data_IF_854192649240
#
_entry.id   IF_854192649240
#
_cell.length_a   1.000
_cell.length_b   1.000
_cell.length_c   1.000
_cell.angle_alpha   90.00
_cell.angle_beta   90.00
_cell.angle_gamma   90.00
#
_symmetry.space_group_name_H-M   'P 1'
#
loop_
_entity.id
_entity.type
_entity.pdbx_description
1 polymer ?
#
# COMPACT_ATOMS: atom_id res chain seq x y z
N UNK A 1 0.13 2.32 19.93
CA UNK A 1 0.57 1.26 20.85
C UNK A 1 1.57 1.44 21.26
N UNK A 2 1.81 0.68 22.47
CA UNK A 2 3.40 0.77 23.03
C UNK A 2 4.17 -0.36 22.60
N UNK A 3 5.13 -0.65 21.21
CA UNK A 3 5.43 -1.29 21.00
C UNK A 3 6.63 -2.19 21.98
N UNK A 4 6.56 -1.54 23.26
CA UNK A 4 7.49 -2.55 24.13
C UNK A 4 6.88 -3.51 24.99
N UNK A 5 5.24 -3.34 24.57
CA UNK A 5 4.10 -4.81 25.42
C UNK A 5 4.42 -5.77 24.18
N UNK A 6 5.13 -5.73 22.73
CA UNK A 6 5.13 -6.91 22.10
C UNK A 6 5.99 -7.92 22.68
N UNK A 7 5.48 -8.90 22.01
CA UNK A 7 6.84 -9.99 21.88
C UNK A 7 7.87 -9.61 21.34
N UNK A 8 9.27 -10.05 21.53
CA UNK A 8 10.31 -9.79 20.70
C UNK A 8 10.11 -9.82 18.74
N UNK A 9 9.76 -10.99 18.58
CA UNK A 9 9.74 -11.35 17.44
C UNK A 9 8.53 -10.62 16.73
N UNK A 10 7.65 -10.31 17.40
CA UNK A 10 6.40 -8.75 16.94
C UNK A 10 7.32 -7.78 16.58
N UNK A 11 7.61 -7.15 17.64
CA UNK A 11 8.81 -5.97 17.54
C UNK A 11 9.69 -5.70 16.44
N UNK A 12 10.38 -6.86 16.09
CA UNK A 12 11.57 -7.04 15.36
C UNK A 12 11.12 -7.08 14.03
N UNK A 13 9.32 -7.30 13.53
CA UNK A 13 8.65 -7.64 12.60
C UNK A 13 8.03 -6.24 12.10
N UNK A 14 7.88 -5.49 12.97
CA UNK A 14 7.08 -4.21 12.94
C UNK A 14 8.61 -3.47 12.68
N UNK A 15 10.01 -3.46 13.10
CA UNK A 15 10.91 -2.49 13.02
C UNK A 15 11.47 -3.02 11.50
N UNK A 16 11.31 -3.94 10.70
CA UNK A 16 11.74 -4.31 9.62
C UNK A 16 11.27 -4.31 8.46
N UNK A 17 9.74 -3.84 8.93
CA UNK A 17 8.67 -3.25 8.16
C UNK A 17 8.69 -1.44 8.28
N UNK A 18 8.97 -1.22 9.09
CA UNK A 18 9.71 0.26 8.91
C UNK A 18 10.63 1.05 8.45
N UNK A 19 11.66 -0.15 8.58
CA UNK A 19 12.92 -0.13 7.78
C UNK A 19 12.94 -0.19 6.28
N UNK A 20 11.72 -1.02 5.86
CA UNK A 20 11.66 -0.96 4.31
C UNK A 20 11.25 0.35 3.51
N UNK A 21 12.51 0.42 2.53
CA UNK A 21 11.63 1.69 1.29
C UNK A 21 10.14 2.07 0.89
N UNK A 22 9.80 2.70 0.86
CA UNK A 22 8.29 2.98 0.65
C UNK A 22 7.93 2.14 -0.62
N UNK A 23 9.04 2.38 -1.79
CA UNK A 23 9.18 1.92 -3.43
C UNK A 23 8.68 0.19 -2.85
N UNK A 24 9.50 -0.21 -2.00
CA UNK A 24 9.40 -1.85 -2.39
C UNK A 24 8.18 -2.10 -1.48
N UNK A 25 7.79 -1.74 -0.44
CA UNK A 25 6.60 -2.00 0.02
C UNK A 25 5.18 -1.80 -0.87
N UNK A 26 5.59 -0.61 -1.64
CA UNK A 26 3.92 -0.30 -3.14
C UNK A 26 4.90 -1.32 -4.26
N UNK A 27 5.82 -1.58 -4.18
CA UNK A 27 5.60 -3.10 -5.11
C UNK A 27 5.30 -4.27 -4.72
N UNK A 28 5.27 -4.41 -3.24
CA UNK A 28 5.19 -6.03 -2.95
C UNK A 28 3.40 -5.92 -3.01
N UNK A 29 2.63 -4.73 -2.37
CA UNK A 29 1.18 -4.36 -2.30
C UNK A 29 0.80 -4.79 -3.70
N UNK A 30 1.43 -4.05 -4.79
CA UNK A 30 0.50 -4.25 -6.30
C UNK A 30 1.04 -5.16 -6.62
N UNK A 31 2.68 -5.94 -6.49
CA UNK A 31 2.45 -7.47 -7.01
C UNK A 31 1.32 -8.33 -6.45
N UNK A 32 0.52 -8.42 -4.86
CA UNK A 32 0.33 -9.36 -3.97
C UNK A 32 -1.50 -8.90 -4.55
N UNK A 33 -1.59 -7.63 -4.91
CA UNK A 33 -3.05 -7.62 -5.16
C UNK A 33 -3.45 -7.35 -6.68
N UNK A 34 -2.65 -6.64 -7.53
CA UNK A 34 -3.05 -6.09 -9.02
C UNK A 34 -2.54 -7.40 -9.65
N UNK A 35 -1.46 -7.98 -9.75
CA UNK A 35 -0.83 -8.56 -10.47
C UNK A 35 -1.56 -9.64 -11.39
N UNK A 36 -2.73 -10.36 -10.64
CA UNK A 36 -3.77 -11.09 -11.15
C UNK A 36 -5.13 -10.53 -11.20
N UNK A 37 -5.48 -9.19 -10.55
CA UNK A 37 -6.86 -8.72 -10.81
C UNK A 37 -7.10 -8.05 -12.26
N UNK A 38 -8.25 -8.27 -12.97
CA UNK A 38 -8.77 -7.60 -14.56
C UNK A 38 -9.11 -6.56 -13.98
N UNK A 39 -9.92 -5.79 -12.44
CA UNK A 39 -9.90 -4.79 -12.79
C UNK A 39 -9.99 -3.80 -11.04
N UNK A 40 -10.08 -3.05 -11.36
CA UNK A 40 -10.05 -1.91 -9.95
C UNK A 40 -10.83 -2.44 -8.96
N UNK A 41 -12.55 -3.38 -9.48
CA UNK A 41 -13.33 -3.40 -8.04
C UNK A 41 -13.26 -4.62 -7.57
N UNK A 42 -12.38 -5.43 -8.96
CA UNK A 42 -12.01 -6.78 -8.21
C UNK A 42 -11.04 -7.04 -6.97
N UNK A 43 -9.74 -5.67 -7.24
CA UNK A 43 -8.67 -5.38 -5.93
C UNK A 43 -9.84 -4.52 -5.15
N UNK A 44 -10.51 -3.47 -5.01
CA UNK A 44 -11.78 -3.28 -3.88
C UNK A 44 -12.34 -3.92 -3.46
N UNK A 45 -12.97 -5.00 -3.74
CA UNK A 45 -13.95 -6.30 -3.22
C UNK A 45 -12.74 -7.15 -2.17
N UNK A 46 -11.65 -7.44 -3.09
CA UNK A 46 -10.93 -8.34 -2.40
C UNK A 46 -10.20 -7.47 -1.15
N UNK A 47 -9.80 -6.14 -1.20
CA UNK A 47 -9.24 -5.37 -0.12
C UNK A 47 -10.08 -5.08 1.40
N UNK A 48 -11.90 -5.08 0.83
CA UNK A 48 -13.25 -4.75 1.84
C UNK A 48 -12.99 -6.27 2.30
N UNK A 49 -13.12 -7.32 1.65
CA UNK A 49 -13.16 -8.80 2.25
C UNK A 49 -11.56 -8.67 3.55
N UNK A 50 -10.52 -8.77 3.50
CA UNK A 50 -9.54 -8.34 4.49
C UNK A 50 -9.85 -7.45 5.14
N UNK A 51 -10.18 -6.06 4.97
CA UNK A 51 -10.47 -4.72 6.30
C UNK A 51 -11.66 -5.36 7.12
N UNK A 52 -12.49 -6.49 6.95
CA UNK A 52 -13.22 -6.70 7.76
C UNK A 52 -12.83 -6.75 9.22
N UNK A 53 -11.80 -7.84 9.06
CA UNK A 53 -11.16 -8.20 10.47
C UNK A 53 -9.62 -7.25 10.60
N UNK A 54 -9.08 -7.02 9.78
CA UNK A 54 -7.64 -6.54 10.00
C UNK A 54 -7.47 -5.33 8.85
N UNK A 55 -7.07 -4.05 9.21
CA UNK A 55 -6.31 -2.55 8.54
C UNK A 55 -5.22 -2.41 8.43
N UNK A 56 -4.70 -3.32 9.15
CA UNK A 56 -2.82 -2.88 9.59
C UNK A 56 -2.43 -2.51 8.24
N UNK A 57 -2.24 -3.50 7.42
CA UNK A 57 -1.36 -4.19 6.49
C UNK A 57 -2.09 -2.90 5.33
N UNK A 58 -3.18 -2.77 5.09
CA UNK A 58 -3.48 -1.56 4.42
C UNK A 58 -3.32 0.08 4.93
N UNK A 59 -3.19 0.38 6.07
CA UNK A 59 -2.65 1.52 6.65
C UNK A 59 -1.34 1.79 6.33
N UNK A 60 -0.33 0.83 6.26
CA UNK A 60 1.04 0.40 5.80
C UNK A 60 1.03 0.38 4.44
N UNK A 61 0.42 0.06 3.92
CA UNK A 61 0.31 0.01 2.24
C UNK A 61 -0.03 1.67 1.65
N UNK A 62 -1.02 1.99 2.46
CA UNK A 62 -1.25 3.24 2.17
C UNK A 62 -0.30 4.13 2.71
N UNK A 63 0.57 4.39 3.59
CA UNK A 63 1.55 5.08 3.88
C UNK A 63 2.58 4.88 3.16
N UNK A 64 3.15 3.91 2.86
CA UNK A 64 4.19 3.92 1.65
C UNK A 64 3.85 4.64 -0.04
N UNK A 65 2.59 4.16 -0.25
CA UNK A 65 1.72 4.80 -1.54
C UNK A 65 2.00 6.50 -1.43
N UNK A 66 1.57 7.14 -0.47
CA UNK A 66 1.42 8.47 -0.29
C UNK A 66 3.12 8.92 0.26
N UNK A 67 4.08 8.43 0.52
CA UNK A 67 5.66 8.50 0.56
C UNK A 67 5.91 8.55 -0.83
N UNK A 68 5.36 7.65 -1.68
CA UNK A 68 6.05 7.62 -2.96
C UNK A 68 5.36 8.53 -4.32
N UNK A 69 4.12 8.80 -3.55
CA UNK A 69 3.31 9.74 -4.32
C UNK A 69 3.92 11.12 -4.07
N UNK A 70 3.95 11.45 -2.98
CA UNK A 70 4.46 12.77 -2.34
C UNK A 70 6.05 13.01 -2.89
N UNK A 71 7.08 12.05 -2.95
CA UNK A 71 8.31 11.86 -3.42
C UNK A 71 8.32 10.75 -4.13
N UNK A 72 8.18 11.19 -5.47
CA UNK A 72 8.73 10.48 -6.52
C UNK A 72 9.85 10.21 -6.81
N UNK A 73 10.04 8.95 -7.25
CA UNK A 73 11.58 8.43 -7.68
C UNK A 73 12.03 9.03 -9.03
N UNK A 74 13.21 9.87 -8.93
CA UNK A 74 13.84 10.71 -9.76
C UNK A 74 14.28 9.88 -11.40
N UNK A 75 14.39 8.66 -11.00
CA UNK A 75 14.24 7.86 -12.50
C UNK A 75 13.70 8.01 -13.40
N UNK A 76 14.14 7.69 -14.61
CA UNK A 76 12.98 7.88 -15.62
C UNK A 76 12.42 6.40 -16.23
N UNK A 77 10.94 6.49 -16.00
CA UNK A 77 10.18 5.17 -16.23
C UNK A 77 10.12 4.47 -15.09
N UNK A 78 10.53 4.81 -13.78
CA UNK A 78 10.91 3.86 -12.44
C UNK A 78 9.00 4.05 -12.00
N UNK A 79 8.13 4.71 -12.20
CA UNK A 79 6.83 4.21 -11.72
C UNK A 79 6.24 3.71 -13.13
N UNK A 80 6.27 3.65 -14.35
CA UNK A 80 5.83 2.92 -15.74
C UNK A 80 5.87 1.51 -15.11
N UNK A 81 7.55 1.53 -14.85
CA UNK A 81 8.22 0.38 -14.31
C UNK A 81 7.49 -0.51 -13.12
N UNK A 82 7.10 0.43 -12.51
CA UNK A 82 6.53 -0.68 -11.34
C UNK A 82 4.54 -0.81 -11.62
N UNK A 83 4.00 -0.01 -12.41
CA UNK A 83 2.73 -0.07 -12.69
C UNK A 83 2.87 -1.36 -13.62
N UNK A 84 3.76 -1.28 -14.70
CA UNK A 84 3.30 -1.87 -15.80
C UNK A 84 3.84 -3.50 -15.77
N UNK A 85 4.78 -3.68 -14.73
CA UNK A 85 5.63 -4.98 -14.32
C UNK A 85 5.05 -5.55 -13.26
N UNK A 86 5.28 -4.68 -11.82
CA UNK A 86 5.22 -5.15 -10.83
C UNK A 86 3.18 -4.79 -10.61
N UNK A 87 2.38 -4.23 -11.14
CA UNK A 87 0.90 -4.61 -11.10
C UNK A 87 0.51 -5.58 -11.97
N UNK A 88 1.34 -5.44 -13.24
CA UNK A 88 0.60 -6.44 -14.62
C UNK A 88 -0.51 -5.77 -15.32
N UNK A 89 -0.29 -4.27 -14.78
CA UNK A 89 -0.98 -2.97 -15.39
C UNK A 89 -0.97 -2.51 -16.77
N UNK A 90 -1.16 -2.56 -17.79
CA UNK A 90 -0.49 -1.54 -19.31
C UNK A 90 -1.42 -0.36 -19.14
N UNK A 91 -0.89 0.83 -19.20
CA UNK A 91 -1.77 2.16 -19.38
C UNK A 91 -1.45 2.57 -20.91
N UNK A 92 -2.82 3.35 -21.39
CA UNK A 92 -2.87 4.06 -22.67
C UNK A 92 -1.54 4.67 -23.12
N UNK A 93 -1.16 5.49 -21.76
CA UNK A 93 0.28 6.38 -21.61
C UNK A 93 1.32 5.85 -21.01
N UNK A 94 2.21 5.13 -21.31
CA UNK A 94 3.19 4.42 -20.60
C UNK A 94 4.45 5.53 -19.74
N UNK A 95 3.84 6.65 -19.17
CA UNK A 95 4.46 7.59 -18.60
C UNK A 95 4.17 7.70 -17.12
N UNK A 96 5.62 8.08 -16.47
CA UNK A 96 5.62 7.98 -15.54
C UNK A 96 4.25 9.01 -14.90
N UNK A 97 3.98 10.09 -14.99
CA UNK A 97 3.01 11.17 -15.07
C UNK A 97 1.99 10.19 -14.90
N UNK A 98 1.78 9.73 -15.61
CA UNK A 98 0.17 8.72 -15.57
C UNK A 98 0.83 7.86 -14.86
N UNK A 99 1.14 6.77 -14.54
CA UNK A 99 2.03 5.86 -13.29
C UNK A 99 1.29 6.38 -11.80
N UNK A 100 1.81 7.68 -12.06
CA UNK A 100 1.43 8.80 -10.65
C UNK A 100 0.33 8.67 -10.27
N UNK A 101 -0.46 9.10 -11.29
CA UNK A 101 -2.14 9.12 -11.38
C UNK A 101 -2.69 7.88 -10.84
N UNK A 102 -2.26 6.61 -11.73
CA UNK A 102 -2.89 5.61 -10.88
C UNK A 102 -2.50 5.06 -9.89
N UNK A 103 -1.06 5.48 -8.99
CA UNK A 103 -1.22 5.07 -7.80
C UNK A 103 -1.86 6.33 -7.04
N UNK A 104 -2.07 7.01 -7.48
CA UNK A 104 -3.43 8.11 -6.18
C UNK A 104 -4.74 7.87 -6.42
N UNK A 105 -5.21 6.91 -8.08
CA UNK A 105 -6.35 6.56 -7.88
C UNK A 105 -6.40 5.07 -7.05
N UNK A 106 -5.06 4.08 -6.64
CA UNK A 106 -4.97 2.98 -5.87
C UNK A 106 -5.04 3.62 -4.72
N UNK A 107 -4.30 4.75 -3.62
CA UNK A 107 -4.30 5.46 -2.69
C UNK A 107 -5.68 5.77 -2.65
N UNK A 108 -6.29 6.70 -3.23
CA UNK A 108 -7.67 6.93 -2.95
C UNK A 108 -8.72 5.70 -2.64
N UNK A 109 -8.53 4.35 -3.62
CA UNK A 109 -9.24 3.04 -3.40
C UNK A 109 -9.23 2.92 -1.69
N UNK A 110 -8.03 2.85 -1.25
CA UNK A 110 -7.19 2.26 0.14
C UNK A 110 -7.77 2.81 1.20
N UNK A 111 -7.73 4.53 1.04
CA UNK A 111 -8.66 4.85 1.84
C UNK A 111 -9.92 4.82 2.18
N UNK A 112 -10.73 4.70 1.11
CA UNK A 112 -12.67 4.27 1.31
C UNK A 112 -12.19 2.98 1.66
N UNK A 113 -11.48 2.17 1.53
CA UNK A 113 -11.30 0.51 2.66
C UNK A 113 -11.46 0.29 3.65
N UNK A 114 -10.18 1.48 4.03
CA UNK A 114 -10.36 1.95 4.91
C UNK A 114 -11.11 2.52 6.47
N UNK A 115 -11.74 3.57 5.74
CA UNK A 115 -13.05 4.69 6.07
C UNK A 115 -14.15 3.67 6.73
N UNK A 116 -14.33 2.86 5.35
CA UNK A 116 -15.76 1.66 5.41
C UNK A 116 -15.76 0.38 6.27
N UNK A 117 -13.97 0.13 7.03
CA UNK A 117 -13.74 -0.89 7.89
C UNK A 117 -14.39 -0.57 9.48
N UNK A 118 -15.07 -1.43 9.50
CA UNK A 118 -15.64 -2.19 10.71
C UNK A 118 -15.08 -1.63 12.21
N UNK A 119 -15.69 -0.90 13.07
CA UNK A 119 -14.91 -0.51 14.02
C UNK A 119 -14.10 -1.59 14.93
N UNK A 120 -14.14 -2.57 14.91
CA UNK A 120 -13.80 -3.50 15.30
C UNK A 120 -12.52 -4.19 14.54
N UNK A 121 -12.44 -3.82 13.42
CA UNK A 121 -11.28 -4.31 12.62
C UNK A 121 -9.86 -3.94 13.09
N UNK A 122 -9.04 -4.69 13.52
CA UNK A 122 -7.45 -4.47 13.65
C UNK A 122 -7.01 -3.37 13.16
N UNK A 123 -6.93 -2.59 13.70
CA UNK A 123 -5.81 -1.31 13.10
C UNK A 123 -4.91 -0.42 13.86
N UNK A 124 -4.05 0.10 13.32
CA UNK A 124 -3.10 0.76 13.83
C UNK A 124 -3.49 2.18 14.30
N UNK A 125 -3.88 2.39 15.50
CA UNK A 125 -4.52 3.65 16.23
C UNK A 125 -3.44 4.97 15.73
N UNK A 126 -2.11 4.75 15.57
CA UNK A 126 -1.09 5.38 15.24
C UNK A 126 0.24 4.72 14.27
N UNK A 127 0.22 5.46 12.82
CA UNK A 127 1.28 4.90 11.91
C UNK A 127 1.28 5.72 11.16
N UNK A 128 3.17 6.31 10.63
CA UNK A 128 3.53 5.66 10.84
C UNK A 128 3.99 5.53 12.32
N UNK A 129 4.69 4.89 13.26
CA UNK A 129 4.77 5.16 14.47
C UNK A 129 6.20 5.66 14.66
N UNK A 130 6.04 7.14 15.38
CA UNK A 130 7.04 7.69 15.50
C UNK A 130 8.02 7.34 16.26
N UNK A 131 9.54 7.50 15.74
CA UNK A 131 10.48 6.42 16.19
C UNK A 131 10.91 7.65 17.73
#
# INVERSE_FOLDING_TARGET
MDLSSLPEWARRNIEERLERPPLETVRSFLGAYFNDADSFEEVRAHLRRLAQSNIRSHQEDLYALDAVIADPPTGSNVLNHLVAWDANWVLDDPSDASSLEFLREVAQMLREVIAEAPPSAERWRSWPIAR
#
